data_IF_007848707977
#
_entry.id   IF_007848707977
#
_cell.length_a   1.000
_cell.length_b   1.000
_cell.length_c   1.000
_cell.angle_alpha   90.00
_cell.angle_beta   90.00
_cell.angle_gamma   90.00
#
_symmetry.space_group_name_H-M   'P 1'
#
loop_
_entity.id
_entity.type
_entity.pdbx_description
1 polymer ?
#
# COMPACT_ATOMS: atom_id res chain seq x y z
N UNK A 1 10.21 -4.94 -31.71
CA UNK A 1 9.88 -3.66 -31.61
C UNK A 1 10.85 -2.95 -30.87
N UNK A 2 11.14 -1.83 -31.64
CA UNK A 2 12.48 -1.07 -30.57
C UNK A 2 11.68 -0.44 -29.82
N UNK A 3 12.38 -0.91 -28.67
CA UNK A 3 11.92 -0.46 -27.24
C UNK A 3 12.85 0.91 -27.36
N UNK A 4 12.51 2.15 -26.66
CA UNK A 4 13.22 2.79 -26.81
C UNK A 4 13.73 2.70 -25.21
N UNK A 5 14.71 2.33 -24.71
CA UNK A 5 15.25 2.19 -23.86
C UNK A 5 15.44 3.10 -23.10
N UNK A 6 14.89 3.66 -22.36
CA UNK A 6 15.63 4.48 -21.19
C UNK A 6 16.38 4.16 -20.63
N UNK A 7 17.86 4.60 -20.96
CA UNK A 7 18.79 3.76 -20.52
C UNK A 7 19.17 4.55 -18.93
N UNK A 8 18.64 4.14 -18.19
CA UNK A 8 18.98 3.75 -16.59
C UNK A 8 20.16 3.39 -16.78
N UNK A 9 21.23 3.47 -17.95
CA UNK A 9 22.44 3.09 -17.96
C UNK A 9 23.14 3.68 -16.59
N UNK A 10 24.31 3.24 -15.95
CA UNK A 10 25.61 2.97 -15.05
C UNK A 10 26.18 4.05 -15.66
N UNK A 11 25.45 5.45 -15.35
CA UNK A 11 26.87 6.30 -14.89
C UNK A 11 26.47 6.55 -13.75
N UNK A 12 27.74 5.80 -13.27
CA UNK A 12 28.52 5.93 -12.41
C UNK A 12 28.95 7.31 -12.98
N UNK A 13 28.06 8.23 -12.02
CA UNK A 13 28.18 9.72 -11.85
C UNK A 13 29.95 9.52 -11.07
N UNK A 14 30.70 9.22 -11.75
CA UNK A 14 32.49 9.81 -11.50
C UNK A 14 33.01 11.12 -11.64
N UNK A 15 32.37 11.08 -12.83
CA UNK A 15 32.94 13.18 -13.33
C UNK A 15 31.84 14.00 -14.10
N UNK A 16 30.83 13.94 -13.23
CA UNK A 16 29.77 14.70 -13.25
C UNK A 16 29.60 16.31 -11.82
N UNK A 17 29.99 16.95 -12.20
CA UNK A 17 29.82 17.94 -11.04
C UNK A 17 28.59 18.63 -11.26
N UNK A 18 27.90 18.10 -10.69
CA UNK A 18 26.62 19.44 -9.92
C UNK A 18 26.17 19.31 -8.56
N UNK A 19 26.49 20.17 -8.07
CA UNK A 19 26.96 20.75 -6.52
C UNK A 19 25.89 20.15 -5.23
N UNK A 20 25.08 18.84 -5.53
CA UNK A 20 24.53 18.44 -4.63
C UNK A 20 24.85 17.53 -3.75
N UNK A 21 25.78 18.27 -2.79
CA UNK A 21 26.58 16.81 -1.77
C UNK A 21 25.47 15.56 -1.00
N UNK A 22 25.86 14.56 -0.96
CA UNK A 22 25.21 13.66 -0.66
C UNK A 22 24.63 13.52 0.90
N UNK A 23 23.72 13.12 1.02
CA UNK A 23 23.18 13.26 2.18
C UNK A 23 23.91 13.06 3.65
N UNK A 24 24.69 11.83 2.78
CA UNK A 24 26.00 11.35 4.10
C UNK A 24 26.89 12.34 4.28
N UNK A 25 27.66 13.09 3.37
CA UNK A 25 28.44 13.63 3.29
C UNK A 25 28.12 14.96 4.42
N UNK A 26 26.84 15.76 3.54
CA UNK A 26 25.97 16.38 4.94
C UNK A 26 26.03 16.23 6.12
N UNK A 27 25.52 14.81 6.32
CA UNK A 27 25.68 14.39 8.21
C UNK A 27 26.55 14.25 8.34
N UNK A 28 28.27 13.83 7.66
CA UNK A 28 29.68 14.30 7.85
C UNK A 28 30.19 15.43 8.43
N UNK A 29 29.52 16.68 7.44
CA UNK A 29 29.74 18.06 7.81
C UNK A 29 29.24 18.22 9.03
N UNK A 30 27.92 18.22 9.02
CA UNK A 30 26.96 18.54 10.01
C UNK A 30 27.81 18.53 11.44
N UNK A 31 28.72 16.73 11.76
CA UNK A 31 29.59 16.49 12.74
C UNK A 31 30.82 17.54 12.54
N UNK A 32 31.43 17.65 11.32
CA UNK A 32 32.80 18.37 11.33
C UNK A 32 32.55 19.94 11.86
N UNK A 33 31.07 20.45 11.20
CA UNK A 33 31.15 22.15 11.33
C UNK A 33 30.83 22.56 13.24
N UNK A 34 30.07 21.20 14.03
CA UNK A 34 29.74 21.71 15.59
C UNK A 34 31.63 21.36 16.41
N UNK A 35 31.97 20.59 15.52
CA UNK A 35 33.19 20.30 16.64
C UNK A 35 34.41 21.85 16.26
N UNK A 36 34.05 22.39 14.95
CA UNK A 36 35.03 23.27 14.70
C UNK A 36 34.48 24.78 15.93
N UNK A 37 32.50 24.40 16.06
CA UNK A 37 32.54 25.59 17.21
C UNK A 37 32.49 25.45 18.53
N UNK A 38 32.91 23.92 18.56
CA UNK A 38 33.56 24.43 20.12
C UNK A 38 35.15 24.54 20.52
N UNK A 39 36.04 24.84 19.34
CA UNK A 39 37.41 25.12 19.97
C UNK A 39 37.35 26.68 19.41
N UNK A 40 36.27 27.08 18.64
CA UNK A 40 36.34 28.77 18.97
C UNK A 40 35.68 29.68 20.34
N UNK A 41 35.22 29.20 21.03
CA UNK A 41 35.29 28.82 22.61
C UNK A 41 36.14 29.41 23.23
N UNK A 42 37.07 28.40 23.42
CA UNK A 42 38.57 28.45 24.15
C UNK A 42 39.78 29.34 24.05
N UNK A 43 39.44 30.49 22.81
CA UNK A 43 40.30 31.53 23.06
C UNK A 43 39.86 32.53 23.43
N UNK A 44 39.01 33.18 24.84
CA UNK A 44 39.10 34.43 25.54
C UNK A 44 39.00 33.87 26.93
N UNK A 45 39.75 33.78 27.81
CA UNK A 45 39.97 34.43 29.00
C UNK A 45 40.43 33.61 29.95
N UNK A 46 41.67 34.40 30.94
CA UNK A 46 42.34 34.14 32.24
C UNK A 46 41.42 33.61 33.45
N UNK A 47 42.08 32.19 33.58
CA UNK A 47 42.43 31.86 35.61
C UNK A 47 40.94 32.26 36.02
N UNK A 48 40.09 30.86 36.03
CA UNK A 48 39.59 30.61 37.53
C UNK A 48 39.28 29.60 37.49
N UNK A 49 38.93 28.68 38.81
CA UNK A 49 39.39 27.67 39.02
C UNK A 49 37.60 27.25 39.27
N UNK A 50 37.12 26.61 38.39
CA UNK A 50 35.93 25.97 38.63
C UNK A 50 36.15 24.45 37.90
N UNK A 51 35.51 23.58 38.50
CA UNK A 51 35.96 21.75 37.98
C UNK A 51 34.52 21.68 36.75
N UNK A 52 35.01 22.32 35.82
CA UNK A 52 34.49 21.26 34.46
C UNK A 52 34.75 20.11 34.27
N UNK A 53 33.77 19.16 35.05
CA UNK A 53 33.45 17.76 34.51
C UNK A 53 33.41 18.04 32.83
N UNK A 54 34.70 17.33 32.47
CA UNK A 54 34.42 16.88 30.70
C UNK A 54 33.58 16.95 30.43
N UNK A 55 33.32 17.97 29.49
CA UNK A 55 31.98 18.24 28.44
C UNK A 55 33.08 17.70 27.11
N UNK A 56 33.85 16.70 26.83
CA UNK A 56 33.81 16.04 25.72
C UNK A 56 32.63 15.16 24.65
N UNK A 57 31.66 16.18 23.81
CA UNK A 57 30.87 15.44 23.59
C UNK A 57 30.97 15.53 21.73
N UNK A 58 31.72 14.48 20.84
CA UNK A 58 31.75 14.26 19.80
C UNK A 58 30.73 13.89 18.93
N UNK A 59 30.46 14.62 17.73
CA UNK A 59 29.11 14.81 17.29
C UNK A 59 29.13 13.53 16.76
N UNK A 60 30.04 12.36 16.43
CA UNK A 60 29.41 11.09 16.28
C UNK A 60 28.99 10.39 17.12
N UNK A 61 27.95 11.27 17.98
CA UNK A 61 27.24 11.06 19.31
C UNK A 61 25.63 11.55 18.86
N UNK A 62 25.66 12.26 17.75
CA UNK A 62 24.34 12.79 17.65
C UNK A 62 23.23 11.78 16.62
N UNK A 63 22.01 11.87 17.34
CA UNK A 63 21.05 11.23 16.50
C UNK A 63 19.63 11.55 16.53
N UNK A 64 18.67 11.01 16.10
CA UNK A 64 17.64 11.16 16.65
C UNK A 64 17.28 12.65 16.40
N UNK A 65 16.21 12.95 17.71
CA UNK A 65 16.38 14.46 18.10
C UNK A 65 16.92 15.41 17.66
N UNK A 66 18.00 15.70 18.02
CA UNK A 66 19.19 16.06 17.97
C UNK A 66 19.69 16.39 16.81
N UNK A 67 19.48 15.67 15.77
CA UNK A 67 20.29 15.23 14.46
C UNK A 67 19.15 16.42 13.53
N UNK A 68 18.07 15.85 13.80
CA UNK A 68 16.94 15.97 13.24
C UNK A 68 16.62 17.80 13.31
N UNK A 69 16.96 18.53 14.77
CA UNK A 69 17.02 19.47 14.77
C UNK A 69 18.32 20.71 14.52
N UNK A 70 19.45 19.95 14.31
CA UNK A 70 20.33 20.82 13.46
C UNK A 70 19.91 21.03 12.21
N UNK A 71 20.06 19.38 11.38
CA UNK A 71 19.26 19.58 10.39
C UNK A 71 18.19 20.53 9.76
N UNK A 72 17.13 20.90 10.78
CA UNK A 72 16.13 21.84 10.45
C UNK A 72 16.70 23.51 10.25
N UNK A 73 17.33 23.29 11.51
CA UNK A 73 18.76 24.87 11.35
C UNK A 73 18.97 25.07 10.55
N UNK A 74 19.64 23.89 9.81
CA UNK A 74 20.52 24.11 8.83
C UNK A 74 19.87 24.33 7.05
N UNK A 75 19.18 24.15 7.29
CA UNK A 75 17.93 24.19 5.62
C UNK A 75 16.44 25.36 6.37
N UNK A 76 16.87 25.67 7.46
CA UNK A 76 16.32 27.38 7.59
C UNK A 76 14.91 26.62 7.90
N UNK A 77 14.49 25.46 8.21
CA UNK A 77 13.13 25.26 8.55
C UNK A 77 12.61 25.17 10.16
N UNK A 78 11.11 25.38 10.65
CA UNK A 78 11.27 24.85 11.66
C UNK A 78 10.78 23.26 12.43
N UNK A 79 11.47 22.84 12.89
CA UNK A 79 11.38 21.19 13.32
C UNK A 79 9.67 21.29 13.65
N UNK A 80 9.27 19.89 13.12
CA UNK A 80 7.93 19.28 13.82
C UNK A 80 8.12 18.45 14.57
N UNK A 81 7.23 19.17 15.72
CA UNK A 81 7.42 18.83 17.22
C UNK A 81 7.00 17.29 17.49
N UNK A 82 5.89 16.90 16.41
CA UNK A 82 5.83 15.51 16.51
C UNK A 82 6.76 14.62 15.48
N UNK A 83 7.68 14.77 14.97
CA UNK A 83 8.54 13.95 14.80
C UNK A 83 9.52 13.69 15.72
N UNK A 84 9.66 14.66 16.72
CA UNK A 84 11.07 14.68 17.97
C UNK A 84 10.44 13.84 18.91
N UNK A 85 9.11 14.09 19.05
CA UNK A 85 8.28 13.26 19.80
C UNK A 85 8.59 11.60 19.43
N UNK A 86 7.80 11.48 18.45
CA UNK A 86 7.38 10.16 18.12
C UNK A 86 8.53 9.49 17.11
N UNK A 87 9.76 9.42 16.78
CA UNK A 87 11.41 9.07 16.22
C UNK A 87 10.91 7.46 16.69
N UNK A 88 11.02 7.04 17.72
CA UNK A 88 11.00 5.65 18.50
C UNK A 88 10.20 4.92 17.95
N UNK A 89 8.55 5.50 17.03
CA UNK A 89 7.20 4.71 17.32
C UNK A 89 7.64 3.89 15.75
N UNK A 90 7.52 2.45 15.40
CA UNK A 90 7.58 1.94 14.27
C UNK A 90 6.84 2.90 12.79
N UNK A 91 5.66 3.50 13.34
CA UNK A 91 4.57 4.16 12.11
C UNK A 91 4.69 5.81 12.91
N UNK A 92 5.22 6.23 11.99
CA UNK A 92 5.64 7.96 11.82
C UNK A 92 4.66 8.10 10.85
N UNK A 93 3.85 9.41 11.95
CA UNK A 93 2.69 9.98 10.61
C UNK A 93 3.07 11.80 10.93
N UNK A 94 3.32 12.01 9.71
CA UNK A 94 3.44 13.86 9.17
C UNK A 94 2.45 14.37 8.54
N UNK A 95 1.51 13.51 7.83
CA UNK A 95 0.47 14.27 6.78
C UNK A 95 0.29 15.42 7.17
N UNK A 96 0.21 16.66 5.96
CA UNK A 96 -0.54 17.77 6.21
C UNK A 96 0.08 18.73 7.23
N UNK A 97 1.77 18.38 7.24
CA UNK A 97 2.83 19.12 8.07
C UNK A 97 3.66 20.23 7.16
N UNK A 98 2.96 20.61 5.78
CA UNK A 98 3.74 21.24 4.96
C UNK A 98 5.33 21.43 5.01
N UNK A 99 6.10 20.23 4.89
CA UNK A 99 7.33 20.18 5.16
C UNK A 99 7.84 20.53 4.22
N UNK A 100 7.52 20.82 2.85
CA UNK A 100 8.20 21.19 1.45
C UNK A 100 9.71 20.53 1.27
N UNK A 101 10.41 21.07 0.00
CA UNK A 101 11.99 19.97 -0.19
C UNK A 101 12.35 20.03 1.11
N UNK A 102 12.88 21.46 1.44
CA UNK A 102 13.67 21.72 2.81
C UNK A 102 13.53 21.15 4.37
N UNK A 103 12.23 21.10 4.30
CA UNK A 103 11.36 19.98 5.74
C UNK A 103 11.53 18.84 5.27
N UNK A 104 11.78 18.26 4.28
CA UNK A 104 11.85 16.84 3.87
C UNK A 104 13.18 16.28 4.19
N UNK A 105 14.15 17.52 3.59
CA UNK A 105 15.57 17.31 3.48
C UNK A 105 15.99 16.78 4.72
N UNK A 106 15.45 17.84 5.45
CA UNK A 106 15.74 17.71 6.98
C UNK A 106 15.38 16.28 7.75
N UNK A 107 14.09 15.84 7.01
CA UNK A 107 13.39 14.81 8.01
C UNK A 107 14.88 13.42 7.15
N UNK A 108 14.92 13.58 5.84
CA UNK A 108 15.68 12.81 5.37
C UNK A 108 17.15 12.74 5.94
N UNK A 109 17.73 13.32 6.35
CA UNK A 109 19.10 13.42 7.08
C UNK A 109 18.96 12.60 8.60
N UNK A 110 17.62 12.72 9.08
CA UNK A 110 17.60 12.27 10.23
C UNK A 110 16.92 10.73 10.16
N UNK A 111 16.16 10.35 9.15
CA UNK A 111 16.26 9.03 8.65
C UNK A 111 17.15 8.57 8.56
N UNK A 112 18.46 8.88 7.83
CA UNK A 112 18.80 8.09 7.03
C UNK A 112 19.91 6.86 8.68
N UNK A 113 19.83 6.93 9.30
CA UNK A 113 20.16 6.29 10.77
C UNK A 113 18.99 5.68 11.61
N UNK A 114 18.03 6.31 11.24
CA UNK A 114 16.77 5.82 12.37
C UNK A 114 16.11 4.27 11.74
N UNK A 115 16.18 3.09 12.61
CA UNK A 115 16.13 1.78 12.59
C UNK A 115 14.28 1.48 13.33
N UNK A 116 14.01 3.05 13.54
CA UNK A 116 12.67 1.80 14.50
C UNK A 116 11.50 2.15 13.27
N UNK A 117 11.81 3.47 12.40
CA UNK A 117 10.31 3.71 11.69
C UNK A 117 10.32 2.92 10.39
N UNK A 118 9.38 1.73 10.43
CA UNK A 118 9.13 0.96 9.56
C UNK A 118 8.17 1.60 8.66
N UNK A 119 7.29 2.29 8.67
CA UNK A 119 6.26 2.97 8.11
C UNK A 119 5.62 4.47 7.88
N UNK A 120 5.91 5.21 6.87
CA UNK A 120 6.29 6.57 7.01
C UNK A 120 5.41 6.82 6.14
N UNK A 121 4.18 7.57 6.77
CA UNK A 121 3.06 8.60 6.47
C UNK A 121 3.71 10.36 6.07
N UNK A 122 3.22 10.65 4.72
CA UNK A 122 4.24 11.78 4.48
C UNK A 122 2.99 12.70 3.13
N UNK A 123 1.71 12.45 3.20
CA UNK A 123 0.48 12.03 2.28
C UNK A 123 0.56 14.20 2.56
N UNK A 124 0.52 14.92 1.62
CA UNK A 124 -0.15 16.50 1.48
C UNK A 124 0.99 17.18 2.28
N UNK A 125 2.63 17.27 1.75
CA UNK A 125 3.76 17.68 2.26
C UNK A 125 4.29 19.09 1.20
N UNK A 126 3.59 18.94 0.69
CA UNK A 126 4.19 19.62 -0.80
C UNK A 126 6.30 19.20 -1.33
N UNK A 127 5.96 18.14 -1.42
CA UNK A 127 7.15 17.65 -1.00
C UNK A 127 8.18 17.75 -2.39
N UNK A 128 7.59 17.90 -3.63
CA UNK A 128 7.95 18.04 -4.95
C UNK A 128 8.89 16.96 -5.54
N UNK A 129 9.30 17.27 -6.65
CA UNK A 129 10.18 16.16 -6.94
C UNK A 129 11.79 16.11 -6.33
N UNK A 130 12.04 17.93 -5.77
CA UNK A 130 13.44 18.32 -5.08
C UNK A 130 13.49 17.57 -3.89
N UNK A 131 12.16 17.39 -3.13
CA UNK A 131 12.13 16.66 -1.38
C UNK A 131 12.13 15.38 -2.01
N UNK A 132 11.79 14.35 -3.40
CA UNK A 132 11.84 13.18 -3.29
C UNK A 132 13.13 12.70 -3.86
N UNK A 133 13.86 13.14 -4.19
CA UNK A 133 15.79 13.04 -4.38
C UNK A 133 16.19 12.54 -3.24
N UNK A 134 15.44 13.52 -2.24
CA UNK A 134 16.58 13.12 -0.52
C UNK A 134 15.98 12.15 -0.12
N UNK A 135 14.42 12.05 -0.51
CA UNK A 135 13.97 10.84 0.21
C UNK A 135 14.23 9.23 -0.21
N UNK A 136 14.93 9.26 -1.66
CA UNK A 136 15.66 8.61 -2.31
C UNK A 136 17.15 8.33 -2.09
N UNK A 137 17.57 9.21 -1.48
CA UNK A 137 18.92 9.61 -1.15
C UNK A 137 18.72 8.52 -0.03
N UNK A 138 17.95 9.05 1.07
CA UNK A 138 17.96 8.66 2.49
C UNK A 138 17.62 6.90 1.89
N UNK A 139 16.45 6.59 1.27
CA UNK A 139 16.06 4.95 1.36
C UNK A 139 17.57 3.98 0.66
N UNK A 140 18.71 4.86 0.11
CA UNK A 140 19.85 3.83 -0.43
C UNK A 140 20.49 3.41 1.06
N UNK A 141 20.60 4.57 2.19
CA UNK A 141 21.17 3.80 2.93
C UNK A 141 19.98 3.23 4.66
N UNK A 142 18.91 3.75 4.45
CA UNK A 142 18.02 3.30 5.04
C UNK A 142 17.04 1.51 4.68
N UNK A 143 17.26 0.89 5.43
CA UNK A 143 16.58 -0.62 4.97
C UNK A 143 15.61 -0.66 6.01
N UNK A 144 15.21 -0.27 7.09
CA UNK A 144 13.99 -0.49 7.91
C UNK A 144 12.61 -0.30 6.91
N UNK A 145 12.51 1.25 6.27
CA UNK A 145 10.95 2.02 6.24
C UNK A 145 10.73 0.92 4.85
N UNK A 146 9.67 -0.11 5.18
CA UNK A 146 8.83 -0.99 4.31
C UNK A 146 7.92 -0.45 4.01
N UNK A 147 7.02 0.55 4.39
CA UNK A 147 5.78 1.22 4.01
C UNK A 147 6.01 2.60 3.94
N UNK A 148 6.12 3.22 2.48
CA UNK A 148 5.90 4.32 2.28
C UNK A 148 4.48 5.19 1.98
N UNK A 149 4.39 6.19 2.14
CA UNK A 149 3.04 7.17 1.77
C UNK A 149 3.53 8.92 1.52
N UNK A 150 3.85 8.72 0.08
CA UNK A 150 3.96 10.59 -0.70
C UNK A 150 2.76 11.05 -1.34
N UNK A 151 1.71 10.56 -1.40
CA UNK A 151 0.26 10.88 -2.15
C UNK A 151 0.35 12.59 -2.04
N UNK A 152 -0.13 13.12 -2.99
CA UNK A 152 -0.70 14.59 -3.04
C UNK A 152 0.78 14.99 -2.59
N UNK A 153 2.18 15.43 -3.21
CA UNK A 153 2.83 15.84 -2.75
C UNK A 153 3.53 16.68 -4.30
N UNK A 154 2.60 16.66 -4.71
CA UNK A 154 3.54 17.22 -6.42
C UNK A 154 4.46 17.24 -7.23
N UNK A 155 4.87 15.34 -7.14
CA UNK A 155 5.97 15.34 -7.39
C UNK A 155 6.80 15.37 -9.10
N UNK A 156 5.56 15.58 -9.65
CA UNK A 156 5.36 15.24 -11.34
C UNK A 156 6.61 14.26 -11.68
N UNK A 157 6.93 14.72 -13.21
CA UNK A 157 7.53 13.74 -13.93
C UNK A 157 9.08 13.45 -13.38
N UNK A 158 9.73 14.47 -12.65
CA UNK A 158 10.72 14.66 -11.58
C UNK A 158 11.14 13.56 -10.28
N UNK A 159 9.63 13.67 -9.62
CA UNK A 159 9.38 12.68 -8.51
C UNK A 159 9.39 11.48 -9.11
N UNK A 160 8.76 11.07 -10.02
CA UNK A 160 8.78 9.65 -10.63
C UNK A 160 9.52 9.09 -11.12
N UNK A 161 10.63 9.90 -12.05
CA UNK A 161 11.66 9.33 -12.42
C UNK A 161 12.54 9.01 -11.35
N UNK A 162 12.82 9.62 -9.74
CA UNK A 162 13.56 9.35 -8.59
C UNK A 162 13.15 8.06 -8.39
N UNK A 163 12.13 8.05 -7.87
CA UNK A 163 11.23 6.83 -7.58
C UNK A 163 11.21 5.37 -8.77
N UNK A 164 11.48 5.62 -9.74
CA UNK A 164 11.48 4.51 -10.79
C UNK A 164 12.64 3.97 -10.74
N UNK A 165 14.01 4.79 -10.55
CA UNK A 165 15.38 4.86 -10.56
C UNK A 165 15.40 4.03 -9.33
N UNK A 166 15.26 4.23 -8.11
CA UNK A 166 14.95 3.48 -6.91
C UNK A 166 14.47 2.60 -6.89
N UNK A 167 13.10 1.95 -7.77
CA UNK A 167 12.59 0.74 -7.79
C UNK A 167 13.73 -0.43 -8.96
N UNK A 168 14.01 0.35 -9.81
CA UNK A 168 14.86 -0.21 -10.90
C UNK A 168 15.75 -1.37 -10.51
N UNK A 169 17.08 -0.25 -9.49
CA UNK A 169 18.11 -0.76 -9.23
C UNK A 169 17.62 -1.61 -7.56
N UNK A 170 16.60 -2.16 -7.33
CA UNK A 170 15.90 -2.60 -6.16
C UNK A 170 16.52 -2.22 -4.74
N UNK A 171 17.05 -0.96 -4.74
CA UNK A 171 17.92 -0.10 -3.86
C UNK A 171 17.33 0.00 -2.32
N UNK A 172 16.09 -0.01 -2.34
CA UNK A 172 15.31 -0.23 -1.28
C UNK A 172 14.40 -1.12 -0.57
N UNK A 173 14.33 -1.52 0.47
CA UNK A 173 13.40 -2.66 0.83
C UNK A 173 12.05 -2.17 1.08
N UNK A 174 11.27 -1.31 0.65
CA UNK A 174 9.90 -0.50 0.41
C UNK A 174 9.40 -1.98 -0.36
N UNK A 175 8.05 -2.18 0.14
CA UNK A 175 7.25 -3.23 0.38
C UNK A 175 5.82 -2.71 0.02
N UNK A 176 5.68 -1.69 -0.02
CA UNK A 176 3.93 -0.93 -0.12
C UNK A 176 4.56 0.52 -0.39
N UNK A 177 4.22 1.30 -1.55
CA UNK A 177 4.51 2.74 -1.68
C UNK A 177 2.80 3.14 -2.06
N UNK A 178 2.43 4.34 -1.52
CA UNK A 178 1.60 5.30 -2.00
C UNK A 178 2.10 6.46 -2.97
N UNK A 179 1.30 6.61 -4.12
CA UNK A 179 1.81 7.75 -4.86
C UNK A 179 0.88 8.45 -5.68
N UNK A 180 -0.53 8.31 -5.00
CA UNK A 180 -1.46 9.10 -4.88
C UNK A 180 -1.70 10.59 -5.88
N UNK A 181 -2.34 11.07 -6.81
CA UNK A 181 -2.52 12.20 -6.55
C UNK A 181 -1.06 13.27 -6.74
N UNK A 182 0.10 12.91 -7.23
CA UNK A 182 1.36 13.61 -7.86
C UNK A 182 1.35 14.27 -9.11
N UNK A 183 0.23 14.04 -9.70
CA UNK A 183 0.46 14.57 -11.98
C UNK A 183 1.67 14.02 -12.24
N UNK A 184 1.67 12.74 -12.18
CA UNK A 184 3.21 12.50 -12.88
C UNK A 184 2.50 12.12 -14.07
N UNK A 185 1.20 12.68 -15.23
CA UNK A 185 0.99 12.24 -16.40
C UNK A 185 1.25 10.81 -17.17
N UNK A 186 0.62 11.26 -18.40
CA UNK A 186 1.19 10.17 -19.44
C UNK A 186 2.47 10.05 -19.37
N UNK A 187 3.35 10.64 -19.48
CA UNK A 187 5.28 10.48 -19.74
C UNK A 187 5.79 9.42 -19.10
N UNK A 188 5.26 10.15 -17.84
CA UNK A 188 6.12 9.19 -16.71
C UNK A 188 5.56 7.77 -16.67
N UNK A 189 4.81 7.20 -17.05
CA UNK A 189 3.80 6.00 -17.49
C UNK A 189 4.98 4.93 -17.29
N UNK A 190 6.23 4.94 -18.67
CA UNK A 190 7.45 4.17 -19.59
C UNK A 190 8.22 3.90 -17.93
N UNK A 191 8.61 5.01 -17.06
CA UNK A 191 9.28 4.95 -15.73
C UNK A 191 8.64 3.63 -14.64
N UNK A 192 7.63 4.05 -14.54
CA UNK A 192 7.01 2.91 -13.79
C UNK A 192 6.80 1.66 -14.37
N UNK A 193 6.58 1.50 -15.77
CA UNK A 193 6.35 0.28 -16.60
C UNK A 193 8.30 -0.32 -16.77
N UNK A 194 8.95 0.55 -16.78
CA UNK A 194 10.47 -0.34 -16.56
C UNK A 194 10.71 -0.59 -15.27
N UNK A 195 11.06 0.25 -14.37
CA UNK A 195 11.04 -0.11 -13.31
C UNK A 195 10.52 -1.24 -12.46
N UNK A 196 9.00 -1.26 -12.83
CA UNK A 196 8.03 -2.65 -12.25
C UNK A 196 8.63 -4.20 -13.03
N UNK A 197 9.21 -3.99 -14.25
CA UNK A 197 9.63 -4.83 -14.82
C UNK A 197 11.11 -5.87 -14.01
N UNK A 198 11.69 -4.77 -13.42
CA UNK A 198 13.16 -4.52 -13.06
C UNK A 198 13.29 -5.36 -11.64
N UNK A 199 11.68 -4.66 -10.91
CA UNK A 199 11.82 -4.95 -9.05
C UNK A 199 11.54 -5.97 -8.54
N UNK A 200 12.04 -6.47 -7.65
CA UNK A 200 12.02 -7.94 -6.94
C UNK A 200 11.02 -7.48 -5.63
N UNK A 201 10.88 -6.49 -5.39
CA UNK A 201 10.20 -6.55 -3.92
C UNK A 201 8.74 -6.28 -3.74
N UNK A 202 8.55 -4.86 -4.35
CA UNK A 202 7.26 -4.13 -4.21
C UNK A 202 6.01 -5.25 -4.14
N UNK A 203 4.98 -5.19 -3.32
CA UNK A 203 4.02 -6.07 -3.33
C UNK A 203 2.88 -5.12 -3.10
N UNK A 204 3.22 -3.30 -2.77
CA UNK A 204 1.59 -2.82 -3.01
C UNK A 204 2.12 -1.65 -3.87
N UNK A 205 1.23 -1.13 -4.61
CA UNK A 205 1.78 0.40 -5.06
C UNK A 205 0.08 0.94 -5.47
N UNK A 206 0.34 1.93 -5.06
CA UNK A 206 -0.55 2.73 -5.11
C UNK A 206 -0.34 4.45 -6.48
N UNK A 207 -0.81 4.47 -7.59
CA UNK A 207 -1.00 5.15 -8.69
C UNK A 207 -2.12 6.16 -8.69
N UNK A 208 -2.97 5.77 -8.23
CA UNK A 208 -4.16 6.72 -8.62
C UNK A 208 -4.61 7.76 -8.50
N UNK A 209 -5.17 9.05 -8.96
CA UNK A 209 -5.10 9.97 -9.17
C UNK A 209 -3.51 10.83 -10.08
N UNK A 210 -3.21 10.02 -10.93
CA UNK A 210 -2.41 10.66 -11.66
C UNK A 210 -2.59 10.84 -13.04
N UNK A 211 -3.30 10.19 -13.58
CA UNK A 211 -3.67 10.86 -15.01
C UNK A 211 -2.55 10.31 -15.98
N UNK A 212 -2.33 9.00 -15.87
CA UNK A 212 -1.21 8.44 -16.73
C UNK A 212 -2.11 8.20 -18.09
N UNK A 213 -3.62 8.31 -18.64
CA UNK A 213 -4.22 8.11 -19.54
C UNK A 213 -3.65 6.33 -20.33
N UNK A 214 -4.42 6.37 -21.49
CA UNK A 214 -3.85 4.90 -22.41
C UNK A 214 -2.95 4.43 -22.17
N UNK A 215 -2.11 5.26 -22.21
CA UNK A 215 -0.19 5.06 -22.62
C UNK A 215 -0.27 4.06 -21.57
N UNK A 216 -0.41 4.46 -20.12
CA UNK A 216 -0.67 3.94 -18.73
C UNK A 216 -1.24 2.54 -18.88
N UNK A 217 -2.10 2.14 -19.24
CA UNK A 217 -2.40 0.97 -19.38
C UNK A 217 -1.86 0.16 -20.10
N UNK A 218 -0.79 0.50 -21.24
CA UNK A 218 -0.02 -0.19 -22.04
C UNK A 218 0.85 -0.26 -20.94
N UNK A 219 1.73 0.59 -20.53
CA UNK A 219 2.82 0.60 -19.88
C UNK A 219 2.90 -0.07 -18.72
N UNK A 220 1.66 -0.07 -17.69
CA UNK A 220 1.52 -1.43 -17.10
C UNK A 220 0.97 -2.53 -17.60
N UNK A 221 0.34 -2.49 -18.28
CA UNK A 221 0.28 -4.14 -19.08
C UNK A 221 1.49 -4.59 -19.60
N UNK A 222 2.32 -4.01 -20.13
CA UNK A 222 3.71 -4.77 -20.45
C UNK A 222 4.48 -5.19 -19.24
N UNK A 223 4.40 -4.43 -18.42
CA UNK A 223 5.07 -4.32 -17.20
C UNK A 223 4.78 -5.56 -15.74
N UNK A 224 3.15 -5.73 -16.07
CA UNK A 224 2.74 -6.98 -15.87
C UNK A 224 2.57 -8.07 -16.60
N UNK A 225 3.30 -8.36 -17.64
CA UNK A 225 3.78 -9.58 -17.82
C UNK A 225 5.24 -9.99 -17.67
N UNK A 226 5.85 -9.23 -17.00
CA UNK A 226 7.26 -10.24 -16.55
C UNK A 226 6.92 -9.86 -14.86
N UNK A 227 6.78 -8.79 -14.34
CA UNK A 227 6.40 -8.77 -12.96
C UNK A 227 5.55 -9.66 -12.45
N UNK A 228 6.17 -10.88 -11.46
CA UNK A 228 6.04 -11.87 -10.77
C UNK A 228 5.73 -11.65 -9.31
N UNK A 229 5.84 -10.49 -8.49
CA UNK A 229 5.88 -10.11 -7.31
C UNK A 229 4.92 -9.03 -6.84
N UNK A 230 4.50 -8.06 -7.47
CA UNK A 230 3.29 -7.44 -6.86
C UNK A 230 1.99 -7.73 -7.27
N UNK A 231 1.05 -7.56 -6.10
CA UNK A 231 0.54 -8.68 -5.72
C UNK A 231 -1.42 -7.80 -5.36
N UNK A 232 -0.88 -6.05 -5.20
CA UNK A 232 -1.78 -5.11 -5.40
C UNK A 232 -1.55 -3.85 -6.12
N UNK A 233 -2.09 -3.71 -6.85
CA UNK A 233 -2.36 -2.47 -8.23
C UNK A 233 -3.37 -1.53 -8.01
N UNK A 234 -2.92 -0.03 -7.48
CA UNK A 234 -4.28 1.01 -7.56
C UNK A 234 -4.20 1.88 -8.49
N UNK A 235 -4.77 1.88 -10.16
CA UNK A 235 -4.84 3.06 -11.04
C UNK A 235 -5.98 3.51 -11.33
N UNK A 236 -6.66 3.81 -10.00
CA UNK A 236 -8.03 4.47 -9.92
C UNK A 236 -7.92 5.67 -10.56
N UNK A 237 -9.04 6.87 -11.39
CA UNK A 237 -8.74 8.01 -11.37
C UNK A 237 -7.36 8.49 -12.18
N UNK A 238 -7.02 7.72 -13.68
CA UNK A 238 -6.14 7.85 -14.10
C UNK A 238 -6.27 8.70 -15.83
N UNK A 239 -7.90 8.43 -16.37
CA UNK A 239 -7.91 8.83 -17.15
C UNK A 239 -7.86 7.64 -18.54
N UNK A 240 -7.52 6.10 -17.47
CA UNK A 240 -7.58 4.73 -18.55
C UNK A 240 -9.09 4.49 -19.26
N UNK A 241 -9.11 4.73 -20.26
CA UNK A 241 -10.78 4.35 -21.13
C UNK A 241 -10.39 2.51 -21.65
N UNK A 242 -11.66 2.04 -21.94
CA UNK A 242 -11.61 0.97 -23.08
C UNK A 242 -10.86 0.61 -23.76
N UNK A 243 -9.75 0.88 -24.43
CA UNK A 243 -8.64 1.07 -25.04
C UNK A 243 -7.38 0.86 -24.16
N UNK A 244 -7.03 1.49 -22.76
CA UNK A 244 -5.74 1.49 -22.06
C UNK A 244 -6.36 0.31 -21.25
N UNK A 245 -7.67 0.06 -21.46
CA UNK A 245 -7.86 -1.56 -19.88
C UNK A 245 -8.03 -2.70 -21.24
N UNK A 246 -7.78 -2.27 -22.67
CA UNK A 246 -7.82 -3.54 -23.33
C UNK A 246 -5.96 -3.75 -23.24
N UNK A 247 -5.05 -2.89 -23.30
CA UNK A 247 -4.03 -2.93 -23.35
C UNK A 247 -3.11 -3.54 -21.68
N UNK A 248 -3.89 -2.73 -21.03
CA UNK A 248 -3.26 -3.37 -19.78
C UNK A 248 -3.89 -5.19 -19.59
N UNK A 249 -5.21 -5.70 -20.11
CA UNK A 249 -5.65 -6.80 -20.40
C UNK A 249 -4.99 -8.17 -20.65
N UNK A 250 -3.86 -7.37 -21.70
CA UNK A 250 -2.75 -8.15 -22.24
C UNK A 250 -1.86 -8.76 -21.40
N UNK A 251 -1.09 -8.28 -20.37
CA UNK A 251 -0.32 -7.99 -19.01
C UNK A 251 -1.61 -9.31 -18.21
N UNK A 252 -2.75 -8.94 -17.69
CA UNK A 252 -3.51 -9.67 -17.38
C UNK A 252 -3.74 -11.22 -17.47
N UNK A 253 -3.63 -11.27 -19.30
CA UNK A 253 -4.03 -12.66 -19.22
C UNK A 253 -2.47 -13.60 -19.83
N UNK A 254 -0.96 -13.25 -18.85
CA UNK A 254 -0.56 -14.09 -18.42
C UNK A 254 0.43 -14.37 -17.03
N UNK A 255 0.04 -12.64 -16.37
CA UNK A 255 0.40 -12.24 -14.82
C UNK A 255 -0.34 -13.40 -14.25
N UNK A 256 0.58 -14.10 -13.16
CA UNK A 256 0.18 -14.97 -12.11
C UNK A 256 0.67 -14.48 -10.71
N UNK A 257 1.09 -13.08 -9.98
CA UNK A 257 0.91 -12.94 -9.19
C UNK A 257 0.01 -11.62 -8.50
N UNK A 258 -0.75 -10.74 -9.56
CA UNK A 258 -1.41 -9.75 -8.87
C UNK A 258 -3.09 -10.28 -8.83
N UNK A 259 -3.36 -10.43 -7.49
CA UNK A 259 -4.31 -10.77 -6.86
C UNK A 259 -4.87 -9.41 -6.60
N UNK A 260 -5.05 -7.95 -6.36
CA UNK A 260 -5.96 -6.93 -6.63
C UNK A 260 -5.93 -5.92 -7.53
N UNK A 261 -6.70 -5.59 -8.07
CA UNK A 261 -6.21 -4.92 -9.53
C UNK A 261 -7.33 -3.76 -9.04
N UNK A 262 -7.29 -2.41 -8.64
CA UNK A 262 -8.54 -1.10 -8.62
C UNK A 262 -8.14 -0.20 -9.41
N UNK A 263 -8.69 0.24 -9.99
CA UNK A 263 -9.37 1.22 -11.99
C UNK A 263 -10.20 1.75 -11.45
N UNK A 264 -11.12 1.87 -10.19
CA UNK A 264 -12.40 3.10 -10.03
C UNK A 264 -12.27 4.27 -10.43
N UNK A 265 -13.34 4.66 -11.07
CA UNK A 265 -13.26 6.24 -11.16
C UNK A 265 -12.44 6.57 -12.55
N UNK A 266 -11.89 5.68 -13.79
CA UNK A 266 -11.66 5.48 -14.99
C UNK A 266 -12.91 5.58 -15.94
N UNK A 267 -12.66 6.56 -17.45
CA UNK A 267 -13.65 6.44 -18.15
C UNK A 267 -14.00 5.32 -19.15
N UNK A 268 -13.95 4.26 -18.19
CA UNK A 268 -14.51 2.83 -18.97
C UNK A 268 -15.54 2.34 -19.09
N UNK A 269 -16.55 1.73 -19.50
CA UNK A 269 -17.57 1.16 -20.09
C UNK A 269 -17.40 -0.10 -19.44
N UNK A 270 -19.02 -0.93 -20.05
CA UNK A 270 -18.58 -2.74 -19.50
C UNK A 270 -18.09 -2.93 -21.19
N UNK A 271 -17.84 -2.24 -21.58
CA UNK A 271 -17.27 -3.15 -22.78
C UNK A 271 -15.12 -3.58 -21.72
N UNK A 272 -15.07 -2.55 -21.16
CA UNK A 272 -13.59 -2.40 -20.58
C UNK A 272 -13.90 -3.68 -19.19
N UNK A 273 -14.68 -3.48 -18.45
CA UNK A 273 -15.32 -4.40 -17.57
C UNK A 273 -15.52 -6.11 -18.21
N UNK A 274 -16.17 -6.31 -19.66
CA UNK A 274 -15.77 -7.73 -20.28
C UNK A 274 -15.02 -7.89 -20.31
N UNK A 275 -13.76 -7.24 -21.11
CA UNK A 275 -12.23 -7.35 -21.46
C UNK A 275 -11.71 -7.75 -20.19
N UNK A 276 -11.48 -7.19 -19.07
CA UNK A 276 -10.86 -7.58 -17.74
C UNK A 276 -11.26 -9.02 -17.12
N UNK A 277 -12.59 -9.40 -17.07
CA UNK A 277 -13.68 -10.41 -16.43
C UNK A 277 -12.16 -11.53 -17.88
N UNK A 278 -12.65 -11.39 -19.04
CA UNK A 278 -12.29 -12.05 -20.20
C UNK A 278 -10.28 -12.32 -19.88
N UNK A 279 -9.84 -12.03 -19.77
CA UNK A 279 -8.75 -11.75 -19.36
C UNK A 279 -8.26 -12.62 -18.21
N UNK A 280 -9.05 -12.52 -17.31
CA UNK A 280 -8.70 -13.47 -16.15
C UNK A 280 -9.20 -14.91 -16.69
N UNK A 281 -10.69 -14.89 -17.40
CA UNK A 281 -10.91 -16.73 -17.75
C UNK A 281 -10.06 -17.17 -18.25
N UNK A 282 -8.83 -16.35 -18.95
CA UNK A 282 -8.31 -16.73 -20.39
C UNK A 282 -6.59 -17.10 -19.96
N UNK A 283 -6.23 -16.86 -18.53
CA UNK A 283 -5.00 -17.04 -17.37
C UNK A 283 -5.37 -18.29 -16.48
N UNK A 284 -5.33 -19.45 -16.63
CA UNK A 284 -5.39 -20.18 -16.12
C UNK A 284 -4.28 -20.14 -14.52
N UNK A 285 -3.44 -19.46 -14.31
CA UNK A 285 -2.62 -19.25 -13.63
C UNK A 285 -3.13 -18.06 -12.63
N UNK A 286 -3.76 -17.16 -13.29
CA UNK A 286 -3.86 -15.68 -12.42
C UNK A 286 -4.49 -16.01 -11.01
N UNK A 287 -3.77 -15.24 -10.29
CA UNK A 287 -4.50 -15.07 -8.49
C UNK A 287 -4.92 -14.04 -8.60
N UNK A 288 -6.11 -13.43 -9.42
CA UNK A 288 -6.99 -11.67 -9.22
C UNK A 288 -7.75 -12.79 -8.40
N UNK A 289 -8.12 -12.17 -7.15
CA UNK A 289 -9.13 -11.50 -5.94
C UNK A 289 -10.01 -10.32 -6.38
N UNK A 290 -9.57 -9.14 -6.26
CA UNK A 290 -10.45 -8.77 -6.16
C UNK A 290 -10.22 -7.73 -7.80
N UNK A 291 -11.18 -7.29 -8.17
CA UNK A 291 -11.44 -6.41 -9.55
C UNK A 291 -12.64 -4.78 -9.08
N UNK A 292 -11.70 -4.09 -8.89
CA UNK A 292 -12.50 -2.40 -8.64
C UNK A 292 -12.58 -1.98 -9.83
N UNK A 293 -14.26 -2.41 -10.19
CA UNK A 293 -14.71 -1.12 -11.47
C UNK A 293 -15.43 -0.19 -10.60
N UNK A 294 -15.90 -0.17 -9.41
CA UNK A 294 -17.12 0.60 -8.78
C UNK A 294 -17.80 1.77 -9.50
N UNK A 295 -17.34 2.34 -10.43
CA UNK A 295 -18.18 3.40 -10.84
C UNK A 295 -18.52 2.96 -12.29
N UNK A 296 -18.60 1.27 -13.00
CA UNK A 296 -18.79 1.62 -14.25
C UNK A 296 -20.47 0.09 -13.82
N UNK A 297 -21.30 0.76 -14.96
CA UNK A 297 -22.48 0.47 -14.89
C UNK A 297 -22.18 -0.69 -15.83
N UNK A 298 -22.85 -2.35 -15.22
CA UNK A 298 -22.29 -3.44 -16.21
C UNK A 298 -24.33 -4.02 -16.74
N UNK A 299 -23.89 -4.77 -17.52
CA UNK A 299 -25.52 -5.09 -18.16
C UNK A 299 -25.22 -6.57 -17.84
N UNK A 300 -26.63 -7.28 -18.21
CA UNK A 300 -26.86 -8.76 -17.55
C UNK A 300 -25.72 -9.49 -18.61
N UNK A 301 -25.64 -9.49 -19.56
CA UNK A 301 -24.69 -10.36 -20.31
C UNK A 301 -22.81 -9.87 -19.50
N UNK A 302 -23.04 -9.21 -18.53
CA UNK A 302 -21.64 -9.22 -18.10
C UNK A 302 -21.70 -9.70 -17.02
N UNK A 303 -22.91 -9.44 -16.39
CA UNK A 303 -23.34 -10.87 -15.05
C UNK A 303 -23.12 -12.15 -15.33
N UNK A 304 -23.82 -12.55 -16.68
CA UNK A 304 -23.92 -13.84 -17.00
C UNK A 304 -22.01 -14.42 -17.49
N UNK A 305 -21.22 -13.39 -17.81
CA UNK A 305 -19.89 -13.70 -18.22
C UNK A 305 -19.06 -13.69 -16.65
N UNK A 306 -19.50 -12.86 -15.78
CA UNK A 306 -19.08 -13.49 -14.52
C UNK A 306 -19.13 -14.43 -13.91
N UNK A 307 -20.85 -14.93 -13.82
CA UNK A 307 -21.20 -16.00 -13.48
C UNK A 307 -20.63 -17.22 -13.81
N UNK A 308 -19.75 -17.37 -15.14
CA UNK A 308 -19.13 -18.26 -15.55
C UNK A 308 -17.76 -18.11 -15.28
N UNK A 309 -17.03 -17.20 -15.23
CA UNK A 309 -15.49 -17.08 -14.83
C UNK A 309 -15.82 -17.35 -12.95
N UNK A 310 -16.74 -17.35 -12.36
CA UNK A 310 -16.76 -17.68 -11.01
C UNK A 310 -16.58 -19.06 -10.70
N UNK A 311 -17.23 -19.54 -11.56
CA UNK A 311 -17.38 -21.13 -11.44
C UNK A 311 -16.50 -21.70 -11.68
N UNK A 312 -15.28 -21.27 -12.31
CA UNK A 312 -13.72 -21.85 -12.09
C UNK A 312 -13.40 -21.08 -11.00
N UNK A 313 -13.38 -19.94 -10.65
CA UNK A 313 -12.59 -18.78 -9.87
C UNK A 313 -13.68 -18.31 -9.04
N UNK A 314 -14.02 -19.44 -7.77
CA UNK A 314 -14.92 -18.88 -7.08
C UNK A 314 -14.25 -17.60 -6.12
N UNK A 315 -12.79 -17.39 -5.70
CA UNK A 315 -12.32 -16.42 -5.26
C UNK A 315 -12.43 -14.65 -5.46
N UNK A 316 -12.84 -15.40 -6.97
CA UNK A 316 -12.75 -13.82 -7.77
C UNK A 316 -13.90 -12.90 -7.31
N UNK A 317 -13.71 -11.44 -6.65
CA UNK A 317 -14.69 -10.67 -6.67
C UNK A 317 -14.62 -9.55 -7.78
N UNK A 318 -15.58 -9.20 -8.18
CA UNK A 318 -15.47 -8.17 -9.09
C UNK A 318 -16.38 -6.68 -8.89
N UNK A 319 -16.10 -5.70 -8.60
CA UNK A 319 -17.00 -4.76 -7.41
C UNK A 319 -17.23 -3.61 -8.98
N UNK A 320 -18.76 -3.42 -8.66
CA UNK A 320 -19.14 -2.76 -9.83
C UNK A 320 -20.24 -1.69 -9.62
N UNK A 321 -20.64 -0.49 -10.33
CA UNK A 321 -21.40 0.39 -9.58
C UNK A 321 -23.16 0.32 -10.05
N UNK A 322 -23.58 -0.84 -10.32
CA UNK A 322 -25.09 -1.29 -9.95
C UNK A 322 -25.06 -2.24 -12.06
N UNK A 323 -26.09 -2.73 -11.68
CA UNK A 323 -26.64 -2.85 -13.81
C UNK A 323 -27.37 -2.05 -14.14
N UNK A 324 -26.89 -2.04 -15.10
CA UNK A 324 -27.90 -1.05 -15.84
C UNK A 324 -28.69 -1.33 -17.15
N UNK A 325 -29.93 -0.70 -17.39
CA UNK A 325 -30.76 -1.62 -18.94
C UNK A 325 -32.22 -0.94 -18.03
N UNK A 326 -32.65 -0.75 -17.22
CA UNK A 326 -34.32 -0.46 -17.00
C UNK A 326 -33.71 1.25 -15.65
N UNK A 327 -35.17 1.56 -15.54
CA UNK A 327 -36.01 2.85 -15.36
C UNK A 327 -35.73 2.37 -13.76
N UNK A 328 -35.02 3.07 -13.16
CA UNK A 328 -34.85 2.41 -11.50
C UNK A 328 -36.14 2.16 -10.77
N UNK A 329 -36.51 0.93 -10.96
CA UNK A 329 -36.98 0.00 -10.05
C UNK A 329 -35.95 -0.27 -8.70
N UNK A 330 -36.65 0.75 -7.31
CA UNK A 330 -36.07 0.35 -6.43
C UNK A 330 -35.63 -1.15 -6.46
N UNK A 331 -33.95 -1.34 -5.90
CA UNK A 331 -33.96 -2.60 -6.10
C UNK A 331 -34.46 -3.38 -5.07
N UNK A 332 -35.40 -4.84 -5.43
CA UNK A 332 -35.37 -5.13 -4.30
C UNK A 332 -34.84 -5.69 -3.27
N UNK A 333 -35.50 -5.43 -1.95
CA UNK A 333 -34.78 -5.83 -1.04
C UNK A 333 -34.26 -6.79 -0.28
N UNK A 334 -33.05 -7.12 -1.02
CA UNK A 334 -32.45 -8.45 -1.16
C UNK A 334 -32.40 -8.36 0.42
N UNK A 335 -32.68 -9.87 1.00
CA UNK A 335 -32.53 -10.06 2.45
C UNK A 335 -31.24 -10.11 3.14
N UNK A 336 -31.13 -9.48 4.22
CA UNK A 336 -29.39 -9.83 4.96
C UNK A 336 -28.94 -11.04 4.47
N UNK A 337 -27.41 -10.93 4.40
CA UNK A 337 -26.84 -12.17 3.70
C UNK A 337 -26.56 -12.86 5.27
N UNK A 338 -26.29 -12.04 6.44
CA UNK A 338 -26.14 -12.49 8.11
C UNK A 338 -27.46 -12.77 8.32
N UNK A 339 -28.47 -12.35 8.44
CA UNK A 339 -29.81 -12.46 8.57
C UNK A 339 -30.12 -14.31 8.17
N UNK A 340 -29.83 -13.98 6.55
CA UNK A 340 -30.22 -15.59 5.90
C UNK A 340 -29.37 -16.65 6.99
N UNK A 341 -28.24 -16.45 6.92
CA UNK A 341 -27.12 -17.41 7.69
C UNK A 341 -27.61 -18.12 9.18
N UNK A 342 -28.41 -16.93 9.96
CA UNK A 342 -28.17 -17.15 10.91
C UNK A 342 -30.03 -18.13 11.02
N UNK A 343 -30.84 -17.51 10.20
CA UNK A 343 -32.40 -18.44 9.94
C UNK A 343 -31.79 -19.82 9.61
N UNK A 344 -30.83 -20.01 9.00
CA UNK A 344 -30.52 -21.64 8.63
C UNK A 344 -29.69 -22.27 10.09
N UNK A 345 -28.72 -21.43 10.54
CA UNK A 345 -28.95 -21.82 12.10
C UNK A 345 -29.59 -22.10 12.86
N UNK A 346 -30.94 -21.37 13.29
CA UNK A 346 -31.68 -21.62 14.16
C UNK A 346 -32.78 -22.72 13.63
N UNK A 347 -32.77 -22.84 12.93
CA UNK A 347 -33.13 -23.90 12.31
C UNK A 347 -33.05 -25.48 11.91
N UNK A 348 -31.60 -25.62 12.64
CA UNK A 348 -30.69 -26.41 12.34
C UNK A 348 -30.36 -26.58 13.48
N UNK A 349 -30.61 -25.55 14.80
CA UNK A 349 -29.52 -25.50 16.11
C UNK A 349 -28.19 -25.40 16.17
N UNK A 350 -27.86 -25.11 14.92
CA UNK A 350 -26.34 -25.06 15.08
C UNK A 350 -25.86 -23.42 15.47
N UNK A 351 -24.94 -23.35 15.95
CA UNK A 351 -24.70 -21.92 16.81
C UNK A 351 -23.77 -21.40 15.25
N UNK A 352 -24.13 -19.96 15.63
CA UNK A 352 -22.67 -19.47 14.21
C UNK A 352 -21.20 -19.08 14.68
N UNK A 353 -20.68 -19.44 15.75
CA UNK A 353 -19.38 -20.34 15.70
C UNK A 353 -18.98 -21.29 14.88
N UNK A 354 -19.93 -22.29 15.37
CA UNK A 354 -19.89 -23.87 14.36
C UNK A 354 -19.52 -24.01 12.92
N UNK A 355 -20.13 -22.65 12.45
CA UNK A 355 -20.52 -22.27 10.92
C UNK A 355 -19.11 -21.58 10.36
N UNK A 356 -18.80 -20.46 11.23
CA UNK A 356 -17.26 -20.15 10.71
C UNK A 356 -16.37 -21.40 10.67
N UNK A 357 -16.16 -22.18 11.76
CA UNK A 357 -14.96 -23.13 12.10
C UNK A 357 -15.22 -24.12 11.79
N UNK A 358 -16.26 -24.48 11.23
CA UNK A 358 -16.07 -25.67 9.58
C UNK A 358 -15.64 -25.18 8.25
N UNK A 359 -15.23 -23.81 8.15
CA UNK A 359 -14.67 -23.27 7.05
C UNK A 359 -12.92 -22.99 7.33
N UNK A 360 -12.84 -22.98 8.81
CA UNK A 360 -11.51 -22.51 9.13
C UNK A 360 -10.75 -24.04 8.95
N UNK A 361 -9.92 -24.21 8.48
CA UNK A 361 -8.86 -24.69 8.44
C UNK A 361 -7.55 -25.42 9.27
N UNK A 362 -7.65 -24.14 9.61
CA UNK A 362 -6.18 -23.83 10.39
C UNK A 362 -6.63 -23.58 12.03
N UNK A 363 -7.58 -23.49 12.15
CA UNK A 363 -8.08 -22.92 13.69
C UNK A 363 -7.74 -22.26 14.24
N UNK A 364 -6.95 -21.14 13.87
CA UNK A 364 -6.65 -19.83 14.03
C UNK A 364 -7.83 -19.05 14.15
N UNK A 365 -8.83 -18.80 14.05
CA UNK A 365 -10.22 -18.08 14.00
C UNK A 365 -10.06 -17.02 12.80
N UNK A 366 -9.24 -17.25 11.48
CA UNK A 366 -9.11 -16.67 10.53
C UNK A 366 -9.71 -16.58 9.52
N UNK A 367 -10.09 -16.87 8.29
CA UNK A 367 -10.57 -17.48 7.40
C UNK A 367 -10.33 -16.82 6.45
N UNK A 368 -9.11 -17.11 5.47
CA UNK A 368 -8.79 -16.34 4.06
C UNK A 368 -9.95 -16.25 3.36
N UNK A 369 -10.37 -14.65 2.67
CA UNK A 369 -11.56 -14.11 2.16
C UNK A 369 -11.75 -14.67 0.60
N UNK A 370 -10.87 -15.47 0.20
CA UNK A 370 -10.71 -16.31 -0.82
C UNK A 370 -11.52 -17.77 -0.23
N UNK A 371 -10.80 -18.33 0.28
CA UNK A 371 -11.55 -19.58 0.67
C UNK A 371 -12.91 -19.13 1.44
N UNK A 372 -13.38 -18.19 2.35
CA UNK A 372 -14.70 -17.77 2.60
C UNK A 372 -15.85 -17.76 1.39
N UNK A 373 -15.04 -17.22 0.18
CA UNK A 373 -16.08 -16.63 -0.63
C UNK A 373 -16.54 -18.25 -1.84
N UNK A 374 -15.32 -19.07 -1.53
CA UNK A 374 -15.25 -20.35 -2.13
C UNK A 374 -16.49 -21.17 -1.32
N UNK A 375 -16.06 -20.95 0.13
CA UNK A 375 -17.14 -21.93 0.94
C UNK A 375 -18.49 -21.85 0.68
N UNK A 376 -18.91 -20.57 0.15
CA UNK A 376 -20.29 -19.31 0.78
C UNK A 376 -20.78 -19.66 -0.77
N UNK A 377 -20.09 -19.75 -2.11
CA UNK A 377 -20.47 -20.23 -3.44
C UNK A 377 -20.91 -21.76 -3.64
N UNK A 378 -20.07 -22.64 -2.78
CA UNK A 378 -19.85 -24.16 -3.02
C UNK A 378 -21.26 -24.61 -1.91
N UNK A 379 -21.76 -24.37 -1.18
CA UNK A 379 -22.76 -24.53 -0.29
C UNK A 379 -23.86 -24.69 -0.49
N UNK A 380 -24.72 -25.45 -0.87
CA UNK A 380 -25.94 -25.35 -1.04
C UNK A 380 -27.44 -25.28 -0.30
N UNK A 381 -26.82 -25.37 1.23
CA UNK A 381 -27.69 -24.74 2.37
C UNK A 381 -28.52 -23.35 2.22
N UNK A 382 -27.62 -22.51 2.10
CA UNK A 382 -28.09 -21.11 2.69
C UNK A 382 -27.62 -20.41 1.04
N UNK A 383 -29.20 -20.07 0.42
CA UNK A 383 -28.88 -19.53 -0.59
C UNK A 383 -28.95 -18.13 -0.46
N UNK A 384 -27.44 -17.94 -1.03
CA UNK A 384 -26.72 -16.28 -0.75
C UNK A 384 -26.32 -16.17 -2.40
N UNK A 385 -26.67 -15.02 -2.98
CA UNK A 385 -26.48 -14.26 -3.91
C UNK A 385 -24.95 -14.07 -4.10
N UNK A 386 -24.18 -14.20 -5.20
CA UNK A 386 -23.05 -13.26 -5.23
C UNK A 386 -22.59 -11.60 -4.42
N UNK A 387 -24.16 -10.69 -4.62
CA UNK A 387 -24.10 -9.24 -3.81
C UNK A 387 -23.88 -9.85 -2.30
N UNK A 388 -24.95 -10.69 -2.06
CA UNK A 388 -24.96 -11.12 -0.69
C UNK A 388 -23.54 -11.28 -0.15
N UNK A 389 -22.87 -12.36 -0.34
CA UNK A 389 -21.59 -12.56 -0.50
C UNK A 389 -20.60 -11.47 -0.15
N UNK A 390 -20.63 -10.68 -1.61
CA UNK A 390 -19.42 -9.57 -1.07
C UNK A 390 -19.80 -8.57 -0.60
N UNK A 391 -21.07 -8.13 -0.11
CA UNK A 391 -21.75 -7.52 1.07
C UNK A 391 -21.13 -7.69 1.80
N UNK A 392 -21.21 -9.69 2.61
CA UNK A 392 -21.16 -10.33 4.05
C UNK A 392 -20.16 -10.26 3.71
N UNK A 393 -18.71 -10.45 3.07
CA UNK A 393 -17.41 -10.16 3.41
C UNK A 393 -16.67 -8.66 3.58
N UNK A 394 -17.52 -7.87 2.91
CA UNK A 394 -17.27 -6.48 3.38
C UNK A 394 -17.79 -6.10 4.82
N UNK A 395 -18.68 -7.23 5.32
CA UNK A 395 -18.79 -6.70 6.82
C UNK A 395 -18.25 -7.25 7.56
N UNK A 396 -17.28 -8.66 7.38
CA UNK A 396 -16.93 -9.35 8.29
C UNK A 396 -15.72 -9.46 8.09
N UNK A 397 -14.60 -8.71 6.86
CA UNK A 397 -13.31 -8.03 6.74
C UNK A 397 -13.35 -6.53 6.43
N UNK A 398 -14.36 -5.66 7.52
CA UNK A 398 -14.05 -4.16 6.99
C UNK A 398 -12.65 -3.62 6.89
N UNK A 399 -12.02 -4.08 7.41
CA UNK A 399 -10.54 -3.93 7.70
C UNK A 399 -9.65 -3.93 6.11
N UNK A 400 -10.42 -4.93 5.54
CA UNK A 400 -9.82 -5.07 4.01
C UNK A 400 -8.58 -6.24 4.34
N UNK A 401 -8.59 -6.61 6.00
CA UNK A 401 -7.19 -7.68 6.11
C UNK A 401 -6.84 -8.85 5.10
N UNK A 402 -7.71 -9.12 3.74
CA UNK A 402 -7.97 -10.91 3.55
C UNK A 402 -8.29 -11.50 4.19
N UNK A 403 -8.65 -11.76 5.62
CA UNK A 403 -9.15 -12.42 6.41
C UNK A 403 -10.74 -12.51 6.87
N UNK A 404 -11.54 -13.14 7.11
CA UNK A 404 -12.73 -13.26 7.84
C UNK A 404 -12.25 -13.93 9.34
N UNK A 405 -12.51 -12.44 10.25
CA UNK A 405 -11.71 -12.91 11.22
C UNK A 405 -13.08 -13.08 12.25
N UNK A 406 -13.81 -14.29 12.73
CA UNK A 406 -14.83 -15.35 13.66
C UNK A 406 -14.36 -15.18 15.04
N UNK A 407 -13.36 -14.56 15.62
CA UNK A 407 -12.98 -14.73 17.26
C UNK A 407 -13.91 -14.15 18.07
N UNK A 408 -14.85 -12.97 17.50
CA UNK A 408 -15.42 -12.30 19.06
C UNK A 408 -17.55 -13.11 18.75
N UNK A 409 -17.46 -14.29 17.58
CA UNK A 409 -18.56 -15.07 17.77
C UNK A 409 -18.23 -15.83 19.10
N UNK A 410 -17.27 -16.27 19.42
CA UNK A 410 -16.75 -17.04 20.90
C UNK A 410 -17.10 -16.50 22.06
N UNK A 411 -17.02 -15.00 21.84
CA UNK A 411 -17.59 -14.50 23.73
C UNK A 411 -19.02 -14.88 24.02
N UNK A 412 -20.39 -15.29 23.00
CA UNK A 412 -21.35 -14.74 23.36
C UNK A 412 -21.82 -15.83 23.75
N UNK A 413 -20.80 -16.64 24.76
CA UNK A 413 -21.19 -17.25 25.65
C UNK A 413 -22.10 -17.04 27.15
N UNK A 414 -23.23 -17.31 27.79
CA UNK A 414 -23.33 -17.51 29.20
C UNK A 414 -22.69 -18.64 29.63
N UNK A 415 -21.80 -18.83 30.70
CA UNK A 415 -20.75 -19.43 31.10
C UNK A 415 -22.15 -20.66 31.78
N UNK A 416 -21.34 -22.04 31.53
CA UNK A 416 -21.65 -22.86 31.83
C UNK A 416 -21.12 -22.91 33.35
N UNK A 417 -22.69 -22.85 34.53
CA UNK A 417 -22.30 -23.48 35.66
C UNK A 417 -21.65 -24.37 35.99
N UNK A 418 -20.64 -24.52 37.04
CA UNK A 418 -20.19 -25.68 37.25
C UNK A 418 -20.66 -26.47 38.00
N UNK A 419 -20.60 -27.82 37.52
CA UNK A 419 -21.90 -28.96 37.87
C UNK A 419 -21.04 -29.23 39.39
N UNK A 420 -22.20 -29.43 40.59
CA UNK A 420 -22.03 -29.63 41.66
C UNK A 420 -22.15 -30.78 41.70
N UNK A 421 -20.64 -31.47 42.03
CA UNK A 421 -20.54 -32.81 42.35
C UNK A 421 -21.59 -33.14 43.77
N UNK A 422 -22.14 -34.53 43.38
CA UNK A 422 -22.58 -34.96 44.46
C UNK A 422 -21.58 -36.10 45.34
N UNK A 423 -21.05 -35.55 45.93
CA UNK A 423 -20.26 -35.89 47.20
C UNK A 423 -21.11 -37.41 47.70
N UNK A 424 -21.38 -38.42 47.15
CA UNK A 424 -21.50 -39.89 47.72
C UNK A 424 -20.85 -40.40 49.13
N UNK A 425 -20.81 -40.11 50.36
CA UNK A 425 -20.23 -40.74 50.98
C UNK A 425 -20.77 -42.62 51.32
N UNK A 426 -19.91 -43.08 50.92
CA UNK A 426 -19.93 -44.14 51.79
C UNK A 426 -18.13 -44.75 52.69
N UNK A 427 -18.47 -44.91 53.88
CA UNK A 427 -18.13 -45.47 55.27
C UNK A 427 -16.80 -46.15 55.23
#
# INVERSE_FOLDING_TARGET
MDYLNFDFDDDEDENGEMSEGSISAEVQSLADATDNAEEKTREDSSDTDLEIEDAERSFATIKGAELYTEACKLVGVVPVSYFIRNMEEPIMNLNHHGLGPNGTKALAIALVSNTTITHLELEDNWILGEGTRYLVQMLRENCYIQEMNISRNHLNTDGAEAICRMFYHNISNIRAIRLAGNNFREESAMYFSESLMANGSLKILNLSWNGFGNEGGLALGEALKVNNVLTELDISSNHINNEGTMKLCKGLEVNASLRILKMSHNPMTVEGAVALVTAIRKNPKSRMEEINISNVLVNEGFIKLLDVVCEVRPELDVIYGGVGGYIAKKPEQRPDAMKLIQNYLDANKLRLWDFFKNMDKYGNMKIPVAEFRRAMMLQSKIPLDRQQISELVRKLDQARTGYVDYSHFKIQEPEEKPKEEKEEEEQ
#
